data_IF_563820955831
#
_entry.id   IF_563820955831
#
_cell.length_a   1.000
_cell.length_b   1.000
_cell.length_c   1.000
_cell.angle_alpha   90.00
_cell.angle_beta   90.00
_cell.angle_gamma   90.00
#
_symmetry.space_group_name_H-M   'P 1'
#
loop_
_entity.id
_entity.type
_entity.pdbx_description
1 polymer ?
#
# COMPACT_ATOMS: atom_id res chain seq x y z
N UNK A 1 -2.40 19.83 12.61
CA UNK A 1 -3.40 20.28 11.96
C UNK A 1 -3.37 19.57 10.65
N UNK A 2 -2.80 19.80 9.17
CA UNK A 2 -2.70 19.61 7.80
C UNK A 2 -2.18 18.09 7.99
N UNK A 3 -1.14 17.70 8.65
CA UNK A 3 -0.52 16.68 8.63
C UNK A 3 -1.16 15.50 9.34
N UNK A 4 -2.07 15.48 10.50
CA UNK A 4 -3.15 14.94 11.69
C UNK A 4 -4.41 14.66 9.94
N UNK A 5 -4.63 15.50 9.45
CA UNK A 5 -5.82 15.43 8.58
C UNK A 5 -5.74 14.61 7.31
N UNK A 6 -4.67 14.93 6.75
CA UNK A 6 -3.81 13.46 5.75
C UNK A 6 -4.05 12.57 6.21
N UNK A 7 -3.11 12.14 7.73
CA UNK A 7 -3.12 10.89 8.15
C UNK A 7 -4.44 10.49 8.60
N UNK A 8 -5.21 10.79 9.02
CA UNK A 8 -6.69 10.29 8.96
C UNK A 8 -7.81 9.90 8.03
N UNK A 9 -7.35 10.65 6.85
CA UNK A 9 -8.29 10.17 5.68
C UNK A 9 -7.83 9.05 4.77
N UNK A 10 -6.24 9.06 4.54
CA UNK A 10 -5.51 7.78 4.18
C UNK A 10 -5.37 6.39 4.46
N UNK A 11 -5.81 6.91 6.26
CA UNK A 11 -5.98 5.63 7.37
C UNK A 11 -7.46 5.13 7.75
N UNK A 12 -8.45 5.61 6.77
CA UNK A 12 -9.71 6.07 7.46
C UNK A 12 -10.21 3.78 7.25
N UNK A 13 -9.46 3.41 6.57
CA UNK A 13 -10.16 1.87 6.37
C UNK A 13 -9.78 1.16 7.80
N UNK A 14 -9.08 1.80 8.64
CA UNK A 14 -8.48 1.28 9.76
C UNK A 14 -9.88 1.38 10.66
N UNK A 15 -10.31 2.61 10.70
CA UNK A 15 -12.18 2.54 10.99
C UNK A 15 -13.24 1.93 10.88
N UNK A 16 -12.87 1.01 9.87
CA UNK A 16 -13.95 -0.17 9.60
C UNK A 16 -13.11 -1.53 10.70
N UNK A 17 -12.64 -1.03 11.25
CA UNK A 17 -12.36 -2.57 12.15
C UNK A 17 -12.41 -1.96 13.63
N UNK A 18 -12.70 -3.25 14.58
CA UNK A 18 -12.73 -2.84 16.13
C UNK A 18 -11.57 -2.16 16.44
N UNK A 19 -11.55 -1.49 17.87
CA UNK A 19 -10.34 -0.19 17.69
C UNK A 19 -9.29 -1.01 18.67
N UNK A 20 -9.70 -2.33 19.06
CA UNK A 20 -8.52 -3.27 20.14
C UNK A 20 -8.05 -4.00 18.55
N UNK A 21 -8.46 -4.31 17.16
CA UNK A 21 -7.56 -4.90 16.51
C UNK A 21 -6.93 -3.42 15.32
N UNK A 22 -7.21 -2.53 15.41
CA UNK A 22 -6.93 -1.66 14.56
C UNK A 22 -5.42 -1.56 14.37
N UNK A 23 -4.25 -1.41 15.24
CA UNK A 23 -3.09 -1.33 15.85
C UNK A 23 -2.48 -2.71 14.78
N UNK A 24 -3.05 -3.78 15.63
CA UNK A 24 -2.65 -4.96 14.70
C UNK A 24 -2.67 -5.22 13.92
N UNK A 25 -4.13 -4.75 12.99
CA UNK A 25 -4.24 -4.70 11.30
C UNK A 25 -3.15 -4.16 10.80
N UNK A 26 -2.98 -2.59 11.10
CA UNK A 26 -1.76 -1.83 10.83
C UNK A 26 -0.42 -2.32 10.75
N UNK A 27 0.39 -2.76 12.17
CA UNK A 27 1.42 -3.74 11.89
C UNK A 27 1.45 -4.43 10.70
N UNK A 28 0.62 -5.88 10.44
CA UNK A 28 0.37 -6.85 9.65
C UNK A 28 0.56 -5.78 7.96
N UNK A 29 -0.44 -4.97 7.99
CA UNK A 29 -0.39 -3.90 6.65
C UNK A 29 1.17 -2.96 6.24
N UNK A 30 2.17 -2.91 7.02
CA UNK A 30 3.39 -2.32 7.26
C UNK A 30 4.00 -3.22 6.74
N UNK A 31 3.66 -4.93 7.27
CA UNK A 31 4.98 -5.95 7.06
C UNK A 31 4.25 -6.56 5.78
N UNK A 32 3.81 -6.63 5.80
CA UNK A 32 2.86 -7.62 4.71
C UNK A 32 3.73 -6.80 3.25
N UNK A 33 3.30 -5.23 3.36
CA UNK A 33 3.59 -4.12 2.00
C UNK A 33 5.32 -4.13 2.08
N UNK A 34 5.84 -3.73 3.19
CA UNK A 34 7.80 -3.75 2.93
C UNK A 34 8.02 -5.23 1.98
N UNK A 35 7.50 -5.89 2.34
CA UNK A 35 8.23 -7.60 2.01
C UNK A 35 7.69 -7.31 -0.02
N UNK A 36 6.54 -6.75 -0.17
CA UNK A 36 5.93 -6.80 -1.84
C UNK A 36 6.39 -5.46 -2.36
N UNK A 37 7.25 -4.66 -1.29
CA UNK A 37 8.15 -3.18 -2.23
C UNK A 37 9.30 -4.19 -2.04
N UNK A 38 10.19 -4.46 -1.55
CA UNK A 38 11.31 -5.35 -1.42
C UNK A 38 11.59 -5.68 -2.61
N UNK A 39 10.37 -6.87 -3.08
CA UNK A 39 10.32 -7.84 -4.35
C UNK A 39 10.20 -6.39 -6.11
N UNK A 40 9.48 -5.50 -5.45
CA UNK A 40 9.36 -4.51 -6.69
C UNK A 40 11.04 -3.67 -7.08
N UNK A 41 11.71 -3.29 -5.42
CA UNK A 41 13.05 -2.84 -5.75
C UNK A 41 13.90 -3.53 -6.24
N UNK A 42 13.73 -4.99 -6.12
CA UNK A 42 15.13 -6.04 -6.79
C UNK A 42 15.37 -5.78 -8.28
N UNK A 43 16.32 -6.36 -8.57
CA UNK A 43 17.28 -5.78 -9.76
C UNK A 43 16.78 -6.82 -10.96
N UNK A 44 16.30 -5.35 -11.93
CA UNK A 44 15.92 -6.23 -13.15
C UNK A 44 14.51 -6.69 -12.95
N UNK A 45 13.01 -5.96 -13.17
CA UNK A 45 11.60 -6.33 -12.94
C UNK A 45 11.60 -7.28 -14.44
N UNK A 46 11.09 -7.97 -14.10
CA UNK A 46 10.33 -8.93 -15.23
C UNK A 46 8.45 -7.97 -15.24
N UNK A 47 8.06 -8.46 -16.39
CA UNK A 47 6.97 -7.93 -16.78
C UNK A 47 5.69 -9.00 -15.46
N UNK A 48 6.10 -10.33 -15.87
CA UNK A 48 4.96 -11.02 -15.33
C UNK A 48 5.29 -11.14 -13.38
N UNK A 49 6.73 -10.79 -13.27
CA UNK A 49 6.98 -10.75 -11.82
C UNK A 49 6.38 -9.57 -11.01
N UNK A 50 6.75 -8.69 -11.84
CA UNK A 50 5.50 -6.98 -11.63
C UNK A 50 4.31 -7.10 -11.16
N UNK A 51 3.80 -7.82 -12.90
CA UNK A 51 2.29 -8.36 -12.64
C UNK A 51 1.71 -8.95 -11.48
N UNK A 52 2.46 -10.32 -10.90
CA UNK A 52 2.05 -10.99 -9.90
C UNK A 52 2.49 -10.26 -8.52
N UNK A 53 3.05 -9.28 -8.68
CA UNK A 53 3.23 -8.46 -6.97
C UNK A 53 2.45 -7.41 -7.47
N UNK A 54 1.96 -6.95 -8.15
CA UNK A 54 1.15 -5.53 -8.20
C UNK A 54 -0.35 -6.36 -7.95
N UNK A 55 -0.63 -7.43 -9.01
CA UNK A 55 -1.95 -8.15 -8.63
C UNK A 55 -2.16 -8.60 -7.14
N UNK A 56 -1.04 -9.26 -6.45
CA UNK A 56 -0.95 -8.90 -4.59
C UNK A 56 -1.10 -8.39 -4.11
N UNK A 57 -0.49 -7.47 -4.26
CA UNK A 57 -0.96 -5.65 -3.57
C UNK A 57 -2.31 -5.70 -3.52
N UNK A 58 -2.85 -5.35 -4.97
CA UNK A 58 -4.26 -4.64 -5.02
C UNK A 58 -4.66 -6.01 -4.57
N UNK A 59 -4.66 -7.05 -4.21
CA UNK A 59 -5.76 -8.46 -3.64
C UNK A 59 -5.73 -8.10 -2.35
N UNK A 60 -4.61 -7.46 -1.20
CA UNK A 60 -4.34 -7.23 -0.25
C UNK A 60 -5.36 -5.92 0.18
N UNK A 61 -5.08 -4.78 -0.74
CA UNK A 61 -5.77 -4.07 -0.60
C UNK A 61 -7.19 -3.62 -0.41
N UNK A 62 -8.02 -4.76 -1.52
CA UNK A 62 -9.21 -4.97 -1.22
C UNK A 62 -9.60 -5.96 -0.28
N UNK A 63 -9.24 -6.77 0.43
CA UNK A 63 -9.37 -7.68 1.20
C UNK A 63 -9.23 -6.45 2.87
N UNK A 64 -8.49 -5.50 2.90
CA UNK A 64 -8.65 -4.55 3.72
C UNK A 64 -9.80 -3.45 3.88
N UNK A 65 -10.12 -3.48 2.57
CA UNK A 65 -11.03 -2.10 2.32
C UNK A 65 -10.60 -0.38 2.19
N UNK A 66 -8.99 -0.92 1.64
CA UNK A 66 -8.83 0.18 1.34
C UNK A 66 -8.53 0.82 -0.19
N UNK A 67 -9.86 0.99 -0.69
CA UNK A 67 -10.46 1.22 -1.96
C UNK A 67 -9.80 2.11 -2.74
N UNK A 68 -9.57 2.94 -2.11
CA UNK A 68 -8.49 4.63 -2.54
C UNK A 68 -7.46 4.19 -3.34
N UNK A 69 -6.30 3.24 -2.78
CA UNK A 69 -5.02 2.76 -2.91
C UNK A 69 -5.57 1.74 -3.86
N UNK A 70 -6.42 0.74 -3.63
CA UNK A 70 -7.08 -0.31 -4.74
C UNK A 70 -6.63 0.09 -6.33
N UNK A 71 -7.47 1.16 -6.19
CA UNK A 71 -8.16 1.89 -7.31
C UNK A 71 -6.65 2.37 -7.58
N UNK A 72 -5.73 3.12 -7.02
CA UNK A 72 -4.55 3.75 -8.11
C UNK A 72 -3.65 2.03 -8.67
N UNK A 73 -3.77 1.27 -7.61
CA UNK A 73 -2.82 0.10 -7.97
C UNK A 73 -3.55 -0.88 -8.69
N UNK A 74 -4.93 -0.65 -9.03
CA UNK A 74 -5.20 -1.37 -10.53
C UNK A 74 -5.12 -0.78 -11.75
N UNK A 75 -4.75 0.63 -11.66
CA UNK A 75 -4.66 1.58 -12.98
C UNK A 75 -3.41 1.37 -13.18
N UNK A 76 -2.16 1.04 -12.56
CA UNK A 76 -0.85 0.47 -12.45
C UNK A 76 -0.76 -0.46 -13.45
N UNK A 77 -1.77 -1.79 -13.08
CA UNK A 77 -1.60 -2.91 -13.60
C UNK A 77 -2.34 -3.17 -14.68
N UNK A 78 -3.71 -2.37 -15.05
CA UNK A 78 -4.22 -2.44 -16.27
C UNK A 78 -3.40 -1.76 -17.22
N UNK A 79 -2.70 -0.79 -16.73
CA UNK A 79 -1.64 -0.19 -17.90
C UNK A 79 -0.78 -1.00 -18.39
N UNK A 80 0.03 -1.62 -17.31
CA UNK A 80 1.14 -2.53 -17.61
C UNK A 80 0.65 -3.88 -18.54
N UNK A 81 -1.10 -4.12 -18.30
CA UNK A 81 -1.52 -5.19 -19.00
C UNK A 81 -1.46 -4.94 -20.26
N UNK A 82 -1.81 -3.71 -20.75
CA UNK A 82 -2.15 -2.97 -22.10
C UNK A 82 -0.81 -2.23 -22.83
N UNK A 83 0.14 -2.62 -21.84
CA UNK A 83 1.38 -2.34 -22.32
C UNK A 83 1.36 -0.49 -22.93
N UNK A 84 0.69 0.45 -21.80
CA UNK A 84 0.36 1.52 -21.76
C UNK A 84 1.83 2.40 -21.08
N UNK A 85 2.37 1.31 -20.09
CA UNK A 85 3.34 1.92 -19.01
C UNK A 85 4.34 0.32 -19.25
N UNK A 86 5.94 1.02 -19.40
CA UNK A 86 6.80 0.51 -18.87
C UNK A 86 6.95 -0.34 -17.52
N UNK A 87 7.50 -1.67 -17.51
CA UNK A 87 7.97 -2.29 -16.24
C UNK A 87 8.38 -1.40 -14.86
N UNK A 88 9.54 -0.68 -15.67
CA UNK A 88 10.22 0.43 -14.98
C UNK A 88 9.17 1.49 -14.37
N UNK A 89 8.30 2.20 -15.13
CA UNK A 89 7.59 2.82 -14.65
C UNK A 89 6.59 2.76 -13.85
N UNK A 90 5.75 1.74 -13.86
CA UNK A 90 4.57 0.70 -13.23
C UNK A 90 5.44 0.48 -12.12
N UNK A 91 6.76 -0.26 -11.92
CA UNK A 91 7.41 -0.23 -10.48
C UNK A 91 7.58 1.03 -9.86
N UNK A 92 8.11 1.73 -10.31
CA UNK A 92 8.69 3.49 -9.78
C UNK A 92 7.58 3.74 -9.25
N UNK A 93 6.29 3.41 -10.12
CA UNK A 93 4.67 4.13 -9.24
C UNK A 93 4.05 3.31 -8.48
N UNK A 94 4.20 2.10 -8.52
CA UNK A 94 3.42 1.44 -7.20
C UNK A 94 4.77 1.94 -6.07
N UNK A 95 5.62 1.40 -6.25
CA UNK A 95 6.99 1.91 -5.13
C UNK A 95 6.37 3.03 -4.56
N UNK A 96 6.35 4.30 -5.47
CA UNK A 96 5.77 5.52 -4.47
C UNK A 96 4.58 5.58 -3.93
N UNK A 97 3.26 4.35 -4.39
CA UNK A 97 2.17 4.96 -3.60
C UNK A 97 2.31 3.73 -2.37
N UNK A 98 2.76 2.48 -2.64
CA UNK A 98 3.07 2.26 -1.61
C UNK A 98 4.01 2.66 -0.25
N UNK A 99 4.67 2.76 -0.53
CA UNK A 99 5.80 3.57 0.50
C UNK A 99 5.23 4.65 0.66
N UNK A 100 4.64 5.85 0.00
CA UNK A 100 3.83 6.58 0.56
C UNK A 100 2.67 6.07 2.15
N UNK A 101 1.99 4.90 1.55
CA UNK A 101 0.97 4.88 2.15
C UNK A 101 1.56 3.78 3.76
N UNK A 102 2.61 2.84 3.70
CA UNK A 102 3.41 2.46 4.50
C UNK A 102 3.54 3.40 5.81
N UNK A 103 4.49 4.44 4.99
CA UNK A 103 4.66 5.42 6.42
C UNK A 103 3.56 6.66 6.53
N UNK A 104 2.52 6.34 5.87
CA UNK A 104 1.15 7.02 6.99
C UNK A 104 0.55 6.31 7.72
N UNK A 105 0.92 5.16 7.48
CA UNK A 105 0.27 3.85 8.38
C UNK A 105 1.33 3.81 9.72
N UNK A 106 2.27 3.86 9.36
CA UNK A 106 3.43 4.14 10.57
C UNK A 106 3.16 5.25 11.53
N UNK A 107 3.27 6.49 10.73
CA UNK A 107 3.13 7.70 11.67
C UNK A 107 1.44 7.55 12.53
N UNK A 108 0.59 7.36 11.86
CA UNK A 108 -0.82 6.69 12.77
C UNK A 108 -0.56 5.47 14.03
N UNK A 109 0.34 4.55 13.25
CA UNK A 109 0.58 3.57 14.47
C UNK A 109 1.54 4.53 15.83
N UNK A 110 2.29 5.09 15.24
CA UNK A 110 3.06 6.26 16.49
C UNK A 110 2.35 6.72 17.15
N UNK A 111 1.56 7.64 16.14
CA UNK A 111 0.35 8.47 17.20
C UNK A 111 -0.22 7.71 18.21
N UNK A 112 -0.71 6.68 17.61
CA UNK A 112 -1.52 5.80 18.07
C UNK A 112 -1.27 4.72 19.20
N UNK A 113 -0.25 4.25 19.92
CA UNK A 113 0.91 3.60 20.02
C UNK A 113 1.21 4.61 21.26
N UNK A 114 1.34 5.82 21.33
CA UNK A 114 1.67 6.66 22.47
C UNK A 114 0.65 6.40 23.74
N UNK A 115 0.59 5.88 24.56
CA UNK A 115 -0.08 5.51 25.45
C UNK A 115 -0.64 3.97 26.43
N UNK A 116 0.43 2.92 25.91
CA UNK A 116 0.81 1.63 26.56
C UNK A 116 2.12 1.94 27.89
#
# INVERSE_FOLDING_TARGET
MEKELNIGRETNWLSNYPSDQRSYLAQVYVSVMNVDLEQLMGPKPERTTTLQVIHRIKGGLSSIGHFSLEQQIKAEETALQLGNNSVEETNLNTIKLISHSVNVVKDWLEINNVGN
#
